data_IF_765982025789
#
_entry.id   IF_765982025789
#
_cell.length_a   1.000
_cell.length_b   1.000
_cell.length_c   1.000
_cell.angle_alpha   90.00
_cell.angle_beta   90.00
_cell.angle_gamma   90.00
#
_symmetry.space_group_name_H-M   'P 1'
#
loop_
_entity.id
_entity.type
_entity.pdbx_description
1 polymer ?
#
# COMPACT_ATOMS: atom_id res chain seq x y z
N UNK A 1 3.85 31.34 -27.73
CA UNK A 1 3.58 29.69 -27.47
C UNK A 1 1.98 29.43 -27.30
N UNK A 2 1.50 28.78 -28.00
CA UNK A 2 0.36 27.94 -27.31
C UNK A 2 0.80 26.99 -26.17
N UNK A 3 0.28 26.35 -25.35
CA UNK A 3 0.73 24.76 -24.68
C UNK A 3 -0.40 24.13 -25.93
N UNK A 4 0.39 23.34 -25.99
CA UNK A 4 0.00 21.91 -26.56
C UNK A 4 -0.40 20.57 -25.31
N UNK A 5 -1.63 20.38 -25.84
CA UNK A 5 -2.26 19.70 -25.05
C UNK A 5 -2.66 18.38 -25.31
N UNK A 6 -2.33 17.11 -24.09
CA UNK A 6 -1.78 15.86 -24.45
C UNK A 6 -3.68 15.14 -23.96
N UNK A 7 -2.89 13.94 -24.44
CA UNK A 7 -4.32 12.86 -23.57
C UNK A 7 -4.50 12.70 -21.97
N UNK A 8 -5.35 13.14 -21.44
CA UNK A 8 -5.00 13.05 -19.77
C UNK A 8 -5.72 11.14 -19.52
N UNK A 9 -5.94 10.80 -20.44
CA UNK A 9 -6.40 9.27 -20.16
C UNK A 9 -5.74 8.44 -21.07
N UNK A 10 -5.53 6.83 -20.77
CA UNK A 10 -4.28 5.88 -21.03
C UNK A 10 -4.94 5.61 -23.16
N UNK A 11 -6.65 6.05 -23.04
CA UNK A 11 -7.32 5.41 -24.07
C UNK A 11 -8.32 6.59 -24.58
N UNK A 12 -7.78 6.75 -26.40
CA UNK A 12 -8.36 7.75 -27.12
C UNK A 12 -9.22 7.31 -28.19
N UNK A 13 -10.12 7.91 -28.80
CA UNK A 13 -10.84 7.07 -29.90
C UNK A 13 -10.90 8.34 -30.92
N UNK A 14 -10.87 8.31 -31.95
CA UNK A 14 -10.95 9.09 -33.11
C UNK A 14 -12.50 9.57 -33.08
N UNK A 15 -12.91 10.86 -33.21
CA UNK A 15 -14.31 11.88 -33.25
C UNK A 15 -14.67 12.31 -34.48
N UNK A 16 -16.05 11.77 -35.26
CA UNK A 16 -16.61 12.82 -35.99
C UNK A 16 -17.75 13.52 -35.70
N UNK A 17 -18.50 14.88 -36.49
CA UNK A 17 -19.64 15.05 -36.61
C UNK A 17 -20.51 14.25 -37.32
N UNK A 18 -21.34 14.05 -36.43
CA UNK A 18 -23.30 12.89 -37.02
C UNK A 18 -23.94 13.83 -36.60
N UNK A 19 -25.10 14.05 -37.90
CA UNK A 19 -26.34 14.54 -38.01
C UNK A 19 -25.97 15.80 -38.47
N UNK A 20 -27.12 16.52 -37.96
CA UNK A 20 -27.86 17.93 -38.22
C UNK A 20 -26.75 18.93 -37.18
N UNK A 21 -25.85 19.35 -36.83
CA UNK A 21 -25.24 20.44 -35.57
C UNK A 21 -23.71 19.67 -35.21
N UNK A 22 -23.12 20.48 -34.76
CA UNK A 22 -21.60 20.06 -34.49
C UNK A 22 -21.59 18.78 -33.48
N UNK A 23 -22.70 17.54 -33.54
CA UNK A 23 -22.62 16.42 -32.12
C UNK A 23 -21.25 15.52 -32.86
N UNK A 24 -20.67 15.17 -31.62
CA UNK A 24 -19.76 14.45 -31.89
C UNK A 24 -20.18 13.15 -31.49
N UNK A 25 -19.53 12.15 -31.90
CA UNK A 25 -19.49 10.38 -32.05
C UNK A 25 -18.40 9.87 -32.31
N UNK A 26 -17.96 8.89 -31.02
CA UNK A 26 -16.92 8.10 -31.30
C UNK A 26 -16.37 7.54 -32.36
N UNK A 27 -15.46 7.83 -33.50
CA UNK A 27 -14.83 6.76 -34.65
C UNK A 27 -13.90 6.20 -34.81
N UNK A 28 -13.57 4.74 -35.73
CA UNK A 28 -12.23 3.85 -35.63
C UNK A 28 -12.20 3.31 -34.17
N UNK A 29 -10.85 2.15 -34.25
CA UNK A 29 -10.50 1.47 -32.91
C UNK A 29 -9.85 2.61 -31.75
N UNK A 30 -9.98 2.13 -31.05
CA UNK A 30 -8.93 2.77 -29.57
C UNK A 30 -7.70 3.17 -30.03
N UNK A 31 -7.46 4.10 -29.39
CA UNK A 31 -5.69 4.14 -30.17
C UNK A 31 -5.05 4.01 -31.40
N UNK A 32 -6.12 4.07 -32.67
CA UNK A 32 -5.57 3.48 -33.83
C UNK A 32 -5.36 1.79 -33.62
N UNK A 33 -5.92 1.36 -33.19
CA UNK A 33 -6.04 0.09 -33.30
C UNK A 33 -5.60 -0.70 -32.25
N UNK A 34 -4.11 -0.11 -31.19
CA UNK A 34 -3.10 -0.62 -30.75
C UNK A 34 -3.43 -0.28 -29.16
N UNK A 35 -4.54 -0.93 -28.72
CA UNK A 35 -5.37 -0.74 -27.37
C UNK A 35 -4.52 -1.26 -26.26
N UNK A 36 -2.69 -1.70 -26.50
CA UNK A 36 -1.96 -1.88 -25.32
C UNK A 36 -0.78 -0.27 -25.60
N UNK A 37 -1.12 0.61 -26.41
CA UNK A 37 -0.32 1.90 -26.64
C UNK A 37 -0.86 2.79 -25.68
N UNK A 38 -0.76 3.42 -24.79
CA UNK A 38 -0.67 4.76 -24.30
C UNK A 38 -0.44 6.02 -25.21
N UNK A 39 -2.46 6.75 -24.78
CA UNK A 39 -2.68 7.94 -25.99
C UNK A 39 -1.49 8.95 -25.08
N UNK A 40 -1.34 8.86 -23.92
CA UNK A 40 -0.43 10.09 -23.63
C UNK A 40 1.02 10.26 -24.25
N UNK A 41 1.71 9.07 -24.41
CA UNK A 41 3.06 9.10 -25.21
C UNK A 41 2.80 8.70 -26.64
N UNK A 42 1.94 8.99 -27.47
CA UNK A 42 1.35 8.89 -28.84
C UNK A 42 2.02 10.33 -29.34
N UNK A 43 2.88 9.74 -30.52
CA UNK A 43 3.92 10.97 -31.09
C UNK A 43 2.54 11.83 -31.76
N UNK A 44 1.49 11.93 -32.30
CA UNK A 44 0.38 12.52 -33.06
C UNK A 44 -0.40 13.58 -32.25
N UNK A 45 0.13 13.09 -30.66
CA UNK A 45 -0.63 14.29 -29.82
C UNK A 45 0.77 15.49 -28.98
N UNK A 46 1.73 15.13 -29.82
CA UNK A 46 3.07 16.64 -29.58
C UNK A 46 2.88 17.56 -29.85
N UNK A 47 2.46 17.86 -30.76
CA UNK A 47 1.93 19.47 -31.25
C UNK A 47 0.82 19.76 -31.46
N UNK A 48 0.15 21.04 -31.46
CA UNK A 48 -1.06 21.28 -32.33
C UNK A 48 -2.55 21.03 -32.20
N UNK A 49 -2.50 20.03 -30.66
CA UNK A 49 -3.85 19.89 -30.23
C UNK A 49 -3.96 21.00 -28.86
N UNK A 50 -5.01 21.07 -28.95
CA UNK A 50 -5.99 22.30 -27.79
C UNK A 50 -7.61 21.00 -27.20
N UNK A 51 -7.54 21.22 -25.94
CA UNK A 51 -8.42 20.65 -24.81
C UNK A 51 -9.74 21.65 -25.42
N UNK A 52 -10.67 20.61 -25.49
CA UNK A 52 -12.05 21.21 -25.25
C UNK A 52 -12.63 19.87 -24.77
N UNK A 53 -14.59 20.81 -24.65
CA UNK A 53 -15.23 19.84 -24.58
C UNK A 53 -16.42 19.56 -25.91
N UNK A 54 -16.12 18.21 -26.39
CA UNK A 54 -16.66 17.86 -27.43
C UNK A 54 -18.72 17.02 -27.05
N UNK A 55 -19.44 18.12 -28.20
CA UNK A 55 -21.24 18.03 -27.72
C UNK A 55 -21.15 16.49 -27.68
N UNK A 56 -21.92 15.35 -27.55
CA UNK A 56 -21.91 14.08 -27.79
C UNK A 56 -23.02 14.07 -28.73
N UNK A 57 -23.66 13.14 -29.33
CA UNK A 57 -24.91 12.66 -29.94
C UNK A 57 -25.56 11.94 -29.15
N UNK A 58 -25.03 11.15 -27.66
CA UNK A 58 -25.73 10.55 -27.17
C UNK A 58 -26.47 11.30 -26.16
N UNK A 59 -25.44 12.50 -25.55
CA UNK A 59 -26.18 14.08 -25.08
C UNK A 59 -25.21 14.10 -24.05
N UNK A 60 -25.06 15.78 -23.98
CA UNK A 60 -24.04 15.83 -22.24
C UNK A 60 -22.22 15.92 -23.50
N UNK A 61 -21.79 16.11 -23.17
CA UNK A 61 -19.81 16.68 -23.80
C UNK A 61 -19.31 15.64 -23.39
N UNK A 62 -18.11 15.42 -24.00
CA UNK A 62 -17.07 14.37 -23.75
C UNK A 62 -15.80 15.22 -23.36
N UNK A 63 -14.94 15.15 -23.01
CA UNK A 63 -13.71 15.38 -22.51
C UNK A 63 -13.00 15.17 -24.02
N UNK A 64 -12.03 15.95 -24.64
CA UNK A 64 -11.76 15.59 -26.00
C UNK A 64 -10.56 16.54 -25.99
N UNK A 65 -9.36 16.40 -27.86
CA UNK A 65 -8.80 17.32 -27.94
C UNK A 65 -9.06 17.64 -29.54
N UNK A 66 -8.57 18.32 -29.82
CA UNK A 66 -9.27 19.11 -31.17
C UNK A 66 -7.65 19.81 -31.61
N UNK A 67 -7.47 19.46 -33.25
CA UNK A 67 -6.42 19.62 -33.82
C UNK A 67 -6.66 21.02 -34.81
N UNK A 68 -6.35 22.10 -34.84
CA UNK A 68 -7.28 23.15 -35.32
C UNK A 68 -6.90 23.06 -36.72
N UNK A 69 -5.22 22.71 -37.31
CA UNK A 69 -4.88 22.98 -38.76
C UNK A 69 -5.32 21.70 -39.52
N UNK A 70 -6.18 20.27 -38.91
CA UNK A 70 -6.89 19.33 -39.63
C UNK A 70 -7.69 19.43 -39.81
N UNK A 71 -8.20 19.82 -38.07
CA UNK A 71 -9.73 19.46 -38.07
C UNK A 71 -10.07 18.36 -37.24
N UNK A 72 -8.85 17.68 -37.30
CA UNK A 72 -9.09 16.19 -36.25
C UNK A 72 -9.52 16.46 -34.67
N UNK A 73 -10.09 15.20 -34.00
CA UNK A 73 -10.66 15.59 -33.28
C UNK A 73 -10.84 13.71 -32.33
N UNK A 74 -10.43 14.06 -31.42
CA UNK A 74 -10.87 12.78 -30.41
C UNK A 74 -11.48 13.15 -29.51
N UNK A 75 -12.11 11.88 -28.76
CA UNK A 75 -12.55 11.50 -27.19
C UNK A 75 -11.62 10.93 -26.69
N UNK A 76 -11.17 11.52 -25.30
CA UNK A 76 -10.75 10.67 -24.33
C UNK A 76 -11.72 9.53 -23.65
N UNK A 77 -11.27 8.51 -23.16
CA UNK A 77 -12.07 7.53 -22.94
C UNK A 77 -11.82 6.81 -21.33
N UNK A 78 -12.42 6.50 -21.09
CA UNK A 78 -12.08 5.84 -19.16
C UNK A 78 -11.98 3.96 -19.77
N UNK A 79 -11.66 3.60 -18.60
CA UNK A 79 -11.42 2.33 -18.60
C UNK A 79 -12.00 1.08 -19.02
N UNK A 80 -13.91 1.85 -19.55
CA UNK A 80 -14.66 0.88 -20.08
C UNK A 80 -14.92 1.32 -21.51
N UNK A 81 -14.08 2.14 -21.77
CA UNK A 81 -14.12 2.50 -23.49
C UNK A 81 -15.06 3.49 -23.69
N UNK A 82 -15.91 4.17 -22.38
CA UNK A 82 -16.80 5.33 -22.84
C UNK A 82 -15.99 6.78 -22.18
N UNK A 83 -16.47 7.50 -23.24
CA UNK A 83 -16.00 9.07 -23.41
C UNK A 83 -15.60 9.27 -22.10
N UNK A 84 -14.87 9.97 -21.86
CA UNK A 84 -15.22 10.86 -20.35
C UNK A 84 -15.95 12.54 -19.67
N UNK A 85 -16.77 12.17 -19.02
CA UNK A 85 -17.78 13.28 -19.37
C UNK A 85 -17.05 14.63 -18.84
N UNK A 86 -17.02 15.38 -19.55
CA UNK A 86 -17.25 17.02 -19.21
C UNK A 86 -17.41 18.10 -20.07
N UNK A 87 -17.97 19.12 -18.78
CA UNK A 87 -18.93 20.04 -19.79
C UNK A 87 -18.09 20.93 -20.02
N UNK A 88 -17.98 22.29 -20.89
CA UNK A 88 -17.48 23.17 -21.49
C UNK A 88 -16.61 23.88 -20.32
N UNK A 89 -17.10 24.21 -19.02
CA UNK A 89 -16.09 24.92 -17.94
C UNK A 89 -15.68 23.88 -17.39
N UNK A 90 -15.38 22.44 -17.23
CA UNK A 90 -14.61 21.62 -16.50
C UNK A 90 -13.62 21.71 -17.93
N UNK A 91 -13.83 21.25 -18.66
CA UNK A 91 -12.48 21.23 -20.08
C UNK A 91 -11.82 22.63 -20.35
N UNK A 92 -12.42 23.41 -20.20
CA UNK A 92 -11.79 24.97 -19.76
C UNK A 92 -11.06 24.72 -18.61
N UNK A 93 -11.53 24.41 -16.95
CA UNK A 93 -10.65 24.41 -15.90
C UNK A 93 -9.20 23.63 -16.41
N UNK A 94 -9.27 22.57 -17.19
CA UNK A 94 -8.33 21.26 -17.37
C UNK A 94 -7.01 21.96 -18.38
N UNK A 95 -7.91 22.66 -19.18
CA UNK A 95 -7.29 23.25 -20.23
C UNK A 95 -6.18 24.47 -19.32
N UNK A 96 -7.05 24.73 -18.99
CA UNK A 96 -6.05 26.09 -17.79
C UNK A 96 -4.99 25.68 -16.93
N UNK A 97 -4.85 24.30 -15.87
CA UNK A 97 -4.54 23.27 -15.41
C UNK A 97 -3.04 22.82 -16.58
N UNK A 98 -3.06 22.56 -17.70
CA UNK A 98 -2.22 21.86 -18.34
C UNK A 98 -1.76 23.06 -18.94
N UNK A 99 -2.04 24.35 -19.00
CA UNK A 99 -1.44 25.30 -19.78
C UNK A 99 -0.15 26.06 -18.47
N UNK A 100 -0.39 25.40 -17.47
CA UNK A 100 0.83 25.83 -16.13
C UNK A 100 1.72 24.63 -15.85
N UNK A 101 1.61 23.26 -16.62
CA UNK A 101 2.08 21.85 -16.41
C UNK A 101 3.68 22.34 -16.78
N UNK A 102 4.54 21.13 -15.87
CA UNK A 102 3.69 20.67 -14.39
C UNK A 102 3.56 21.66 -13.18
N UNK A 103 2.32 21.62 -12.86
CA UNK A 103 1.78 22.57 -12.17
C UNK A 103 2.14 21.53 -10.87
N UNK A 104 2.50 22.38 -9.66
CA UNK A 104 2.67 21.55 -8.41
C UNK A 104 1.19 21.91 -7.76
N UNK A 105 0.32 22.74 -7.56
CA UNK A 105 -0.78 23.06 -6.97
C UNK A 105 -1.82 23.03 -8.05
N UNK A 106 -3.19 22.80 -7.44
CA UNK A 106 -4.30 23.47 -7.99
C UNK A 106 -5.00 24.57 -7.25
N UNK A 107 -5.57 25.31 -8.38
CA UNK A 107 -5.81 26.62 -7.73
C UNK A 107 -7.28 26.97 -6.84
N UNK A 108 -7.86 26.99 -6.06
CA UNK A 108 -8.93 26.76 -5.28
C UNK A 108 -10.18 27.06 -6.02
N UNK A 109 -10.49 27.32 -7.03
CA UNK A 109 -11.17 27.09 -8.01
C UNK A 109 -11.42 26.52 -8.57
N UNK A 110 -10.15 25.90 -9.28
CA UNK A 110 -10.12 24.89 -9.92
C UNK A 110 -10.43 23.27 -8.80
N UNK A 111 -10.39 23.44 -7.64
CA UNK A 111 -10.56 22.29 -6.91
C UNK A 111 -11.90 22.35 -6.57
N UNK A 112 -12.56 23.47 -6.56
CA UNK A 112 -14.26 23.44 -6.78
C UNK A 112 -14.85 22.59 -7.50
N UNK A 113 -14.03 23.09 -8.96
CA UNK A 113 -14.56 22.45 -10.31
C UNK A 113 -14.09 20.95 -10.65
N UNK A 114 -13.25 20.68 -10.46
CA UNK A 114 -12.83 19.33 -10.18
C UNK A 114 -13.19 18.47 -9.14
N UNK A 115 -13.76 18.74 -7.99
CA UNK A 115 -15.19 18.09 -7.44
C UNK A 115 -16.15 17.92 -7.71
N UNK A 116 -16.57 18.74 -8.73
CA UNK A 116 -18.01 18.46 -9.38
C UNK A 116 -17.74 17.49 -11.06
N UNK A 117 -16.64 17.43 -11.17
CA UNK A 117 -16.42 16.27 -11.96
C UNK A 117 -16.29 15.33 -12.35
N UNK A 118 -16.56 14.44 -12.93
CA UNK A 118 -16.67 12.81 -13.34
C UNK A 118 -15.41 12.47 -12.89
N UNK A 119 -15.69 11.32 -11.31
CA UNK A 119 -14.17 10.94 -10.89
C UNK A 119 -13.22 10.32 -11.70
N UNK A 120 -13.74 9.75 -12.99
CA UNK A 120 -12.85 9.07 -13.92
C UNK A 120 -11.96 10.41 -14.48
N UNK A 121 -12.39 11.34 -15.19
CA UNK A 121 -11.52 12.59 -15.53
C UNK A 121 -10.95 13.38 -13.87
N UNK A 122 -10.91 12.95 -13.06
CA UNK A 122 -9.94 13.42 -12.05
C UNK A 122 -9.41 12.43 -11.84
N UNK A 123 -9.22 11.66 -11.85
CA UNK A 123 -8.71 9.96 -11.92
C UNK A 123 -7.00 10.40 -12.87
N UNK A 124 -8.28 10.55 -14.32
CA UNK A 124 -7.26 10.42 -15.12
C UNK A 124 -5.99 11.54 -15.59
N UNK A 125 -6.54 13.04 -15.08
CA UNK A 125 -5.88 14.08 -14.37
C UNK A 125 -4.84 13.77 -13.17
N UNK A 126 -4.99 13.56 -12.48
CA UNK A 126 -4.13 13.43 -11.71
C UNK A 126 -3.13 12.15 -11.28
N UNK A 127 -3.42 11.58 -12.41
CA UNK A 127 -2.46 9.84 -12.64
C UNK A 127 -1.30 10.68 -13.95
N UNK A 128 -1.76 11.38 -15.08
CA UNK A 128 -0.75 11.96 -15.68
C UNK A 128 0.08 13.33 -14.75
N UNK A 129 -0.29 13.84 -13.92
CA UNK A 129 0.09 14.87 -12.94
C UNK A 129 1.19 14.53 -12.10
N UNK A 130 0.69 13.23 -11.57
CA UNK A 130 1.67 12.28 -10.59
C UNK A 130 2.81 11.86 -11.47
N UNK A 131 2.58 11.42 -12.78
CA UNK A 131 3.35 10.79 -13.82
C UNK A 131 4.43 11.88 -14.02
N UNK A 132 3.75 12.90 -14.71
CA UNK A 132 5.08 13.67 -15.25
C UNK A 132 5.43 15.28 -13.79
N UNK A 133 5.27 15.11 -13.15
CA UNK A 133 5.71 16.20 -12.04
C UNK A 133 5.14 15.74 -10.49
N UNK A 134 5.08 16.35 -9.58
CA UNK A 134 5.24 16.22 -8.48
C UNK A 134 4.02 17.39 -7.32
N UNK A 135 2.84 17.28 -7.94
CA UNK A 135 2.02 17.43 -7.24
C UNK A 135 1.73 17.53 -5.71
N UNK A 136 1.36 18.46 -5.54
CA UNK A 136 0.92 19.06 -4.03
C UNK A 136 0.20 17.62 -2.96
N UNK A 137 0.21 17.44 -1.85
CA UNK A 137 -0.54 16.60 -1.35
C UNK A 137 -2.24 16.80 -1.68
N UNK A 138 -2.43 18.31 -1.34
CA UNK A 138 -3.99 18.84 -1.55
C UNK A 138 -4.10 18.69 -2.59
N UNK A 139 -3.90 18.70 -3.49
CA UNK A 139 -4.27 18.08 -5.01
C UNK A 139 -4.91 16.84 -5.64
N UNK A 140 -4.15 16.25 -4.51
CA UNK A 140 -5.18 14.65 -4.45
C UNK A 140 -6.33 14.59 -3.39
N UNK A 141 -7.00 15.82 -2.93
CA UNK A 141 -8.01 15.63 -1.88
C UNK A 141 -9.42 15.82 -3.14
N UNK A 142 -9.04 16.16 -4.45
CA UNK A 142 -10.39 16.26 -5.37
C UNK A 142 -10.48 14.56 -5.71
N UNK A 143 -10.23 13.58 -5.39
CA UNK A 143 -10.42 12.36 -5.55
C UNK A 143 -11.66 12.24 -4.95
N UNK A 144 -12.40 10.81 -5.56
CA UNK A 144 -14.18 10.68 -4.86
C UNK A 144 -13.72 10.09 -3.08
N UNK A 145 -13.23 10.57 -2.47
CA UNK A 145 -12.93 9.97 -1.10
C UNK A 145 -14.08 9.59 -0.02
N UNK A 146 -15.20 10.52 -0.28
CA UNK A 146 -16.77 10.07 0.12
C UNK A 146 -16.65 8.98 -0.27
N UNK A 147 -16.40 7.86 -1.19
CA UNK A 147 -16.79 6.32 -0.95
C UNK A 147 -15.59 5.91 0.11
N UNK A 148 -14.33 5.87 -0.06
CA UNK A 148 -13.36 5.43 1.46
C UNK A 148 -14.53 5.68 2.57
N UNK A 149 -14.81 7.04 2.99
CA UNK A 149 -15.40 7.47 4.13
C UNK A 149 -16.60 6.06 4.21
N UNK A 150 -17.80 6.21 3.15
CA UNK A 150 -19.04 5.35 3.43
C UNK A 150 -18.12 4.00 3.50
N UNK A 151 -17.60 3.42 2.86
CA UNK A 151 -17.35 2.41 3.59
C UNK A 151 -15.97 1.77 4.23
N UNK A 152 -15.38 3.09 4.79
CA UNK A 152 -14.57 2.99 5.96
C UNK A 152 -16.32 2.68 7.52
N UNK A 153 -17.01 3.66 7.10
CA UNK A 153 -17.90 3.68 7.73
C UNK A 153 -19.09 2.23 8.18
N UNK A 154 -19.47 1.68 6.59
CA UNK A 154 -19.67 0.30 6.57
C UNK A 154 -18.89 -0.80 7.31
N UNK A 155 -17.93 -0.74 7.33
CA UNK A 155 -16.76 -1.49 7.71
C UNK A 155 -16.70 -2.02 9.24
N UNK A 156 -16.52 -0.38 9.37
CA UNK A 156 -16.39 -0.72 10.97
C UNK A 156 -17.53 -0.51 11.59
N UNK A 157 -19.12 -0.58 11.01
CA UNK A 157 -20.60 -0.97 11.86
C UNK A 157 -20.49 -2.41 11.70
N UNK A 158 -20.18 -3.33 10.26
CA UNK A 158 -19.82 -4.44 10.80
C UNK A 158 -19.07 -5.43 11.76
N UNK A 159 -18.03 -4.77 11.88
CA UNK A 159 -16.79 -5.32 12.99
C UNK A 159 -17.52 -5.01 14.28
N UNK A 160 -18.34 -3.98 14.41
CA UNK A 160 -19.35 -3.68 15.77
C UNK A 160 -20.16 -4.49 15.91
N UNK A 161 -20.86 -4.65 15.55
CA UNK A 161 -22.31 -5.86 15.64
C UNK A 161 -21.19 -7.33 14.99
N UNK A 162 -21.26 -7.34 14.39
CA UNK A 162 -20.63 -8.91 13.98
C UNK A 162 -21.78 -9.01 12.76
N UNK A 163 -22.14 -8.53 12.47
CA UNK A 163 -23.37 -8.59 11.39
C UNK A 163 -22.54 -8.38 9.65
N UNK A 164 -23.06 -9.20 8.90
CA UNK A 164 -23.24 -8.38 7.58
C UNK A 164 -23.36 -7.12 7.19
N UNK A 165 -23.00 -6.07 6.20
CA UNK A 165 -23.06 -4.57 6.29
C UNK A 165 -24.41 -5.07 5.14
N UNK A 166 -25.35 -4.87 5.66
CA UNK A 166 -26.47 -4.71 4.90
C UNK A 166 -26.74 -3.58 4.11
N UNK A 167 -25.91 -2.68 3.78
CA UNK A 167 -25.82 -1.79 2.95
C UNK A 167 -25.31 -2.16 1.36
N UNK A 168 -25.24 -1.63 0.29
CA UNK A 168 -25.64 -1.74 -1.25
C UNK A 168 -23.72 -1.81 -1.09
N UNK A 169 -22.89 -2.42 -1.84
CA UNK A 169 -21.36 -2.53 -1.81
C UNK A 169 -20.67 -1.35 -2.52
N UNK A 170 -20.03 -0.41 -1.41
CA UNK A 170 -19.19 0.63 -2.37
C UNK A 170 -17.99 -0.18 -3.05
N UNK A 171 -17.70 0.53 -4.37
CA UNK A 171 -16.78 0.23 -4.87
C UNK A 171 -15.57 1.76 -5.25
N UNK A 172 -14.88 1.65 -4.75
CA UNK A 172 -13.96 2.37 -5.11
C UNK A 172 -13.37 2.30 -6.36
N UNK A 173 -12.95 1.45 -6.95
CA UNK A 173 -11.74 1.37 -8.18
C UNK A 173 -11.25 1.62 -8.05
N UNK A 174 -9.82 1.78 -9.52
CA UNK A 174 -8.89 2.11 -9.62
C UNK A 174 -8.58 4.11 -9.20
N UNK A 175 -9.82 4.43 -8.85
CA UNK A 175 -9.52 6.32 -8.70
C UNK A 175 -8.59 6.75 -8.10
N UNK A 176 -8.06 6.09 -7.00
CA UNK A 176 -7.39 6.31 -5.71
C UNK A 176 -5.75 5.78 -6.34
N UNK A 177 -5.44 5.14 -6.71
CA UNK A 177 -3.99 5.06 -6.94
C UNK A 177 -3.13 6.24 -7.26
N UNK A 178 -3.50 7.14 -8.00
CA UNK A 178 -2.37 8.30 -7.99
C UNK A 178 -2.13 8.85 -6.47
N UNK A 179 -2.96 8.74 -5.73
CA UNK A 179 -2.64 9.01 -4.38
C UNK A 179 -1.45 8.11 -3.63
N UNK A 180 -1.38 7.16 -4.56
CA UNK A 180 0.12 6.36 -4.19
C UNK A 180 -0.34 5.13 -2.77
N UNK A 181 -1.84 5.52 -2.87
CA UNK A 181 -1.97 4.07 -1.29
C UNK A 181 -2.79 2.93 -1.96
N UNK A 182 -2.39 1.63 -1.88
CA UNK A 182 -3.11 0.42 -1.99
C UNK A 182 -3.89 0.06 -1.22
N UNK A 183 -4.36 0.93 -0.19
CA UNK A 183 -5.23 0.81 0.93
C UNK A 183 -6.63 0.34 1.02
N UNK A 184 -6.85 1.35 0.09
CA UNK A 184 -8.07 1.29 -0.31
C UNK A 184 -8.59 -0.14 -1.32
N UNK A 185 -8.26 -0.46 -2.09
CA UNK A 185 -8.12 -2.37 -2.45
C UNK A 185 -8.33 -3.28 -1.07
N UNK A 186 -7.46 -3.11 -0.17
CA UNK A 186 -7.25 -4.12 1.10
C UNK A 186 -8.85 -3.32 2.03
N UNK A 187 -9.23 -2.49 2.19
CA UNK A 187 -10.74 -1.63 2.34
C UNK A 187 -12.02 -2.83 1.87
N UNK A 188 -11.89 -2.37 0.51
CA UNK A 188 -12.60 -3.57 0.04
C UNK A 188 -12.88 -5.09 -0.08
N UNK A 189 -11.35 -5.02 -0.08
CA UNK A 189 -11.53 -6.58 0.28
C UNK A 189 -11.43 -7.28 1.92
N UNK A 190 -11.51 -6.36 2.55
CA UNK A 190 -12.33 -6.22 3.98
C UNK A 190 -14.05 -6.47 4.58
N UNK A 191 -14.50 -5.59 3.35
CA UNK A 191 -16.07 -5.22 2.55
C UNK A 191 -16.34 -6.19 2.58
N UNK A 192 -15.43 -6.94 1.41
CA UNK A 192 -16.01 -8.04 0.88
C UNK A 192 -16.17 -9.25 1.96
N UNK A 193 -14.89 -9.66 2.50
CA UNK A 193 -14.92 -10.55 3.33
C UNK A 193 -15.77 -11.04 4.53
N UNK A 194 -16.14 -9.15 4.70
CA UNK A 194 -17.47 -9.29 5.75
C UNK A 194 -18.88 -9.59 5.56
N UNK A 195 -18.84 -9.69 3.98
CA UNK A 195 -20.35 -9.66 3.63
C UNK A 195 -20.44 -11.63 3.36
N UNK A 196 -19.11 -11.97 3.58
CA UNK A 196 -19.35 -13.26 2.24
C UNK A 196 -19.12 -14.30 3.50
N UNK A 197 -19.08 -13.77 5.38
CA UNK A 197 -18.57 -14.20 6.27
C UNK A 197 -17.24 -14.83 6.20
N UNK A 198 -16.12 -14.84 5.66
CA UNK A 198 -14.90 -15.74 5.59
C UNK A 198 -13.94 -15.18 6.45
N UNK A 199 -13.52 -15.45 7.58
CA UNK A 199 -12.54 -15.75 8.34
C UNK A 199 -10.96 -14.86 8.07
N UNK A 200 -11.10 -16.12 6.99
CA UNK A 200 -9.88 -16.18 6.43
C UNK A 200 -9.47 -15.16 5.86
N UNK A 201 -10.21 -14.68 4.77
CA UNK A 201 -10.10 -13.52 3.87
C UNK A 201 -10.42 -12.09 4.70
N UNK A 202 -11.09 -12.09 5.86
CA UNK A 202 -10.81 -11.17 6.29
C UNK A 202 -9.38 -10.88 7.61
N UNK A 203 -9.11 -12.13 7.88
CA UNK A 203 -8.18 -11.56 8.62
C UNK A 203 -6.87 -11.13 7.66
N UNK A 204 -6.93 -11.54 6.48
CA UNK A 204 -5.78 -11.18 5.30
C UNK A 204 -5.88 -9.73 4.79
N UNK A 205 -6.99 -9.52 4.66
CA UNK A 205 -7.55 -8.08 4.29
C UNK A 205 -7.35 -6.97 5.61
N UNK A 206 -7.45 -7.32 6.91
CA UNK A 206 -7.29 -6.62 8.42
C UNK A 206 -5.73 -6.44 8.18
N UNK A 207 -5.09 -7.61 7.56
CA UNK A 207 -4.00 -7.19 7.97
C UNK A 207 -3.18 -6.45 6.93
N UNK A 208 -3.52 -6.44 5.89
CA UNK A 208 -3.14 -5.84 4.56
C UNK A 208 -3.54 -4.00 5.13
N UNK A 209 -5.05 -3.81 5.23
CA UNK A 209 -5.52 -2.72 5.21
C UNK A 209 -4.10 -1.94 6.46
N UNK A 210 -4.04 -2.62 7.76
CA UNK A 210 -3.25 -1.80 8.57
C UNK A 210 -1.90 -1.56 8.17
N UNK A 211 -1.48 -2.78 7.65
CA UNK A 211 -0.15 -2.22 6.95
C UNK A 211 0.38 -1.49 5.65
N UNK A 212 -0.91 -1.06 5.06
CA UNK A 212 -1.06 -0.78 3.98
C UNK A 212 -1.49 1.34 4.53
N UNK A 213 -2.23 1.33 5.16
CA UNK A 213 -2.21 2.84 6.12
C UNK A 213 -1.01 2.92 6.74
N UNK A 214 -0.05 2.24 7.31
CA UNK A 214 0.83 2.20 8.03
C UNK A 214 1.74 3.03 7.14
N UNK A 215 1.69 2.93 5.87
CA UNK A 215 2.61 3.29 5.25
C UNK A 215 2.46 4.37 3.91
N UNK A 216 0.80 5.02 4.22
CA UNK A 216 0.36 5.61 3.57
C UNK A 216 0.66 6.93 3.34
N UNK A 217 0.83 7.71 2.35
CA UNK A 217 0.94 8.74 1.93
C UNK A 217 -0.18 10.05 2.69
N UNK A 218 0.05 10.40 3.81
CA UNK A 218 -1.10 10.48 5.08
C UNK A 218 -1.34 11.92 4.18
N UNK A 219 -0.90 12.99 3.99
CA UNK A 219 -0.73 14.31 3.59
C UNK A 219 -1.99 14.41 2.64
N UNK A 220 -2.08 12.93 1.47
CA UNK A 220 -2.62 13.26 0.35
C UNK A 220 -4.26 12.35 0.65
N UNK A 221 -4.36 12.48 1.80
CA UNK A 221 -6.04 11.77 2.32
C UNK A 221 -6.24 12.69 3.21
N UNK A 222 -7.42 13.43 2.89
CA UNK A 222 -8.13 14.69 3.53
C UNK A 222 -8.71 13.95 4.79
N UNK A 223 -8.91 15.11 5.69
CA UNK A 223 -8.75 15.24 7.20
C UNK A 223 -9.93 14.03 7.41
N UNK A 224 -11.02 14.54 6.62
CA UNK A 224 -12.22 13.61 7.57
C UNK A 224 -12.49 12.27 6.89
N UNK A 225 -11.53 11.54 6.42
CA UNK A 225 -11.18 10.41 6.04
C UNK A 225 -10.38 9.86 6.43
N UNK A 226 -9.34 10.50 7.14
CA UNK A 226 -8.07 10.22 7.81
C UNK A 226 -9.00 9.96 9.45
N UNK A 227 -9.86 10.55 9.76
CA UNK A 227 -10.64 10.73 10.83
C UNK A 227 -11.52 8.84 10.76
N UNK A 228 -12.20 9.38 9.84
CA UNK A 228 -13.04 7.91 9.41
C UNK A 228 -12.14 6.57 9.53
N UNK A 229 -10.95 6.54 8.96
CA UNK A 229 -10.05 5.38 9.17
C UNK A 229 -9.42 5.45 10.21
N UNK A 230 -9.21 6.32 11.05
CA UNK A 230 -9.05 6.07 12.21
C UNK A 230 -9.80 5.48 12.98
N UNK A 231 -11.07 5.89 13.12
CA UNK A 231 -12.28 5.18 13.99
C UNK A 231 -12.50 3.67 13.48
N UNK A 232 -12.33 3.35 12.23
CA UNK A 232 -12.14 1.79 11.38
C UNK A 232 -11.20 0.96 12.48
N UNK A 233 -9.76 1.51 12.46
CA UNK A 233 -8.32 1.10 13.13
C UNK A 233 -8.77 0.53 14.48
N UNK A 234 -9.48 1.73 15.13
CA UNK A 234 -9.59 1.06 16.85
C UNK A 234 -10.93 0.19 16.51
N UNK A 235 -11.42 0.17 15.52
CA UNK A 235 -12.78 -1.05 15.56
C UNK A 235 -11.72 -2.50 15.31
N UNK A 236 -10.81 -2.35 14.44
CA UNK A 236 -9.78 -3.41 13.83
C UNK A 236 -8.99 -4.00 14.99
N UNK A 237 -8.38 -3.22 16.04
CA UNK A 237 -7.66 -3.25 16.84
C UNK A 237 -7.79 -4.01 18.32
N UNK A 238 -9.50 -3.44 18.17
CA UNK A 238 -10.19 -3.79 19.59
C UNK A 238 -10.01 -5.74 20.12
N UNK A 239 -10.54 -5.97 18.47
CA UNK A 239 -10.73 -7.56 19.21
C UNK A 239 -9.41 -8.78 18.80
N UNK A 240 -8.18 -7.97 18.34
CA UNK A 240 -6.89 -8.65 17.92
C UNK A 240 -5.80 -8.09 18.51
N UNK A 241 -5.24 -8.60 19.52
CA UNK A 241 -4.03 -7.98 20.32
C UNK A 241 -3.16 -8.11 19.27
N UNK A 242 -2.96 -9.39 18.25
CA UNK A 242 -1.65 -9.45 17.03
C UNK A 242 -1.47 -8.26 16.73
N UNK A 243 -2.96 -7.87 16.05
CA UNK A 243 -2.82 -6.68 15.25
C UNK A 243 -3.17 -5.22 15.80
N UNK A 244 -3.27 -5.09 17.41
CA UNK A 244 -3.23 -4.08 17.76
C UNK A 244 -2.66 -2.85 17.81
N UNK A 245 -1.33 -3.32 17.81
CA UNK A 245 -0.06 -2.01 17.36
C UNK A 245 0.36 -1.43 15.82
N UNK A 246 -0.20 -3.06 15.49
CA UNK A 246 -0.24 -1.89 13.80
C UNK A 246 -1.08 -1.23 12.97
N UNK A 247 -2.73 -1.40 14.02
CA UNK A 247 -3.62 -0.75 14.17
C UNK A 247 -3.62 0.94 14.62
N UNK A 248 -3.15 0.93 15.90
CA UNK A 248 -2.61 2.15 16.79
C UNK A 248 -1.37 2.58 15.71
N UNK A 249 -0.35 2.42 15.28
CA UNK A 249 0.51 2.60 14.49
C UNK A 249 -0.28 3.39 13.33
N UNK A 250 -1.01 2.45 12.71
CA UNK A 250 -1.29 3.36 11.71
C UNK A 250 -2.73 4.77 11.85
N UNK A 251 -3.32 4.37 12.62
CA UNK A 251 -4.51 5.48 13.13
C UNK A 251 -3.47 6.80 13.94
N UNK A 252 -2.12 6.21 14.91
CA UNK A 252 -0.92 7.43 15.06
C UNK A 252 -0.70 8.28 13.72
N UNK A 253 -0.40 7.53 12.70
CA UNK A 253 0.08 8.26 11.49
C UNK A 253 -0.72 8.81 10.31
N UNK A 254 -2.01 8.50 10.67
CA UNK A 254 -3.27 9.31 10.02
C UNK A 254 -3.19 10.49 10.97
N UNK A 255 -3.58 10.26 12.13
CA UNK A 255 -3.05 11.70 12.85
C UNK A 255 -2.50 12.49 13.08
N UNK A 256 -0.87 12.12 12.48
CA UNK A 256 -0.14 13.33 12.43
C UNK A 256 -0.37 13.27 11.07
N UNK A 257 0.02 14.72 10.27
CA UNK A 257 -0.04 14.84 8.78
C UNK A 257 2.22 14.50 8.73
N UNK A 258 2.42 13.48 8.64
CA UNK A 258 3.86 12.88 8.55
C UNK A 258 4.13 12.97 7.29
N UNK A 259 5.24 13.65 6.45
CA UNK A 259 5.38 13.17 5.35
C UNK A 259 5.87 11.49 5.09
N UNK A 260 5.53 11.26 4.33
CA UNK A 260 5.65 9.61 3.77
C UNK A 260 7.02 9.17 4.66
N UNK A 261 8.07 7.77 5.22
CA UNK A 261 9.33 7.53 4.99
C UNK A 261 9.95 7.43 4.04
N UNK A 262 10.22 8.63 2.91
CA UNK A 262 11.71 8.43 2.03
C UNK A 262 11.58 9.66 2.16
N UNK A 263 12.81 10.07 3.18
CA UNK A 263 13.90 10.87 3.10
C UNK A 263 14.97 10.24 3.08
N UNK A 264 16.16 10.00 2.97
CA UNK A 264 17.81 9.89 2.59
C UNK A 264 18.10 10.24 4.19
N UNK A 265 18.83 9.90 5.01
CA UNK A 265 18.82 9.88 6.11
C UNK A 265 20.00 11.37 6.22
N UNK A 266 19.34 12.33 6.63
CA UNK A 266 20.59 13.48 7.33
C UNK A 266 20.94 13.19 8.48
N UNK A 267 22.48 13.06 8.86
CA UNK A 267 23.26 12.93 9.47
C UNK A 267 22.95 14.49 10.88
N UNK A 268 22.50 14.14 12.43
CA UNK A 268 22.94 14.81 12.74
C UNK A 268 22.24 15.05 14.35
N UNK A 269 21.20 14.61 14.32
CA UNK A 269 19.99 14.99 15.20
C UNK A 269 19.93 13.89 16.86
N UNK A 270 20.21 13.99 17.66
CA UNK A 270 20.27 12.98 18.50
C UNK A 270 18.62 14.35 19.64
N UNK A 271 17.61 13.23 19.88
CA UNK A 271 16.51 13.56 20.71
C UNK A 271 16.21 12.28 21.10
N UNK A 272 15.82 12.53 22.25
CA UNK A 272 15.36 10.88 23.04
C UNK A 272 13.64 10.85 22.70
N UNK A 273 13.35 10.42 22.08
CA UNK A 273 11.40 10.69 21.50
C UNK A 273 10.96 8.97 22.09
N UNK A 274 9.76 8.99 22.94
CA UNK A 274 8.95 8.03 23.35
C UNK A 274 8.31 7.12 21.80
N UNK A 275 9.31 6.16 21.73
CA UNK A 275 8.82 5.53 20.55
C UNK A 275 7.75 5.18 19.63
N UNK A 276 7.18 5.77 18.87
CA UNK A 276 5.98 5.58 17.44
C UNK A 276 6.48 4.24 17.40
N UNK A 277 5.74 3.33 16.85
CA UNK A 277 5.93 2.13 16.49
C UNK A 277 6.52 2.30 14.88
N UNK A 278 7.61 2.83 14.56
CA UNK A 278 7.89 2.65 12.86
C UNK A 278 8.24 1.38 12.27
N UNK A 279 6.72 0.76 11.88
CA UNK A 279 7.13 -0.18 11.06
C UNK A 279 7.88 0.20 9.74
N UNK A 280 9.35 -0.40 10.21
CA UNK A 280 10.34 0.05 8.86
C UNK A 280 11.93 0.77 9.12
N UNK A 281 11.69 1.56 10.32
CA UNK A 281 12.95 2.06 11.17
C UNK A 281 12.84 0.86 12.56
N UNK A 282 13.98 0.33 12.40
CA UNK A 282 13.89 -0.43 13.64
C UNK A 282 14.14 0.46 14.91
N UNK A 283 13.79 0.14 15.76
CA UNK A 283 14.38 1.12 17.13
C UNK A 283 15.57 1.23 17.56
N UNK A 284 15.58 2.64 17.17
CA UNK A 284 17.34 2.78 16.80
C UNK A 284 17.66 2.96 18.35
N UNK A 285 18.22 1.65 19.19
CA UNK A 285 18.87 1.68 20.18
C UNK A 285 20.22 1.35 19.86
N UNK A 286 21.02 2.34 20.27
CA UNK A 286 22.68 2.48 19.37
C UNK A 286 23.31 0.97 20.42
N UNK A 287 23.42 -0.01 20.37
CA UNK A 287 24.75 -0.79 21.09
C UNK A 287 25.43 -0.84 20.48
N UNK A 288 26.52 -0.15 20.59
CA UNK A 288 27.98 -0.37 20.06
C UNK A 288 28.16 -1.54 20.22
N UNK A 289 27.81 -2.65 19.44
CA UNK A 289 28.99 -4.04 19.59
C UNK A 289 29.81 -3.57 19.15
N UNK A 290 31.10 -3.35 19.81
CA UNK A 290 32.36 -3.43 19.21
C UNK A 290 32.92 -5.41 20.02
N UNK A 291 33.27 -5.72 18.93
CA UNK A 291 33.59 -7.26 19.17
C UNK A 291 34.96 -7.20 20.07
N UNK A 292 35.77 -6.28 19.85
CA UNK A 292 36.84 -6.30 20.77
C UNK A 292 37.07 -6.18 22.27
N UNK A 293 35.87 -5.87 22.94
CA UNK A 293 35.69 -5.23 24.16
C UNK A 293 35.82 -6.58 25.45
N UNK A 294 35.02 -7.29 24.85
CA UNK A 294 34.65 -8.26 25.55
C UNK A 294 35.26 -9.60 25.96
N UNK A 295 36.38 -9.70 26.83
CA UNK A 295 37.07 -10.56 27.08
C UNK A 295 36.67 -11.32 28.28
N UNK A 296 35.18 -11.88 27.86
CA UNK A 296 34.13 -13.02 28.90
C UNK A 296 33.20 -13.51 28.24
N UNK A 297 32.72 -14.52 29.24
CA UNK A 297 31.35 -15.51 28.10
C UNK A 297 30.55 -14.63 28.20
N UNK A 298 30.47 -13.21 28.22
CA UNK A 298 28.98 -13.02 28.67
C UNK A 298 28.89 -12.12 27.61
N UNK A 299 27.68 -12.39 27.01
CA UNK A 299 27.12 -11.82 25.74
C UNK A 299 25.64 -10.77 26.07
N UNK A 300 25.93 -10.33 25.04
CA UNK A 300 24.65 -8.66 25.35
C UNK A 300 23.47 -9.48 24.59
N UNK A 301 22.30 -8.95 25.70
CA UNK A 301 20.90 -9.10 25.45
C UNK A 301 20.24 -7.31 25.41
N UNK A 302 19.49 -7.20 24.60
CA UNK A 302 18.79 -6.38 24.36
C UNK A 302 17.11 -6.85 24.34
N UNK A 303 16.31 -6.13 24.72
CA UNK A 303 14.53 -6.65 24.74
C UNK A 303 13.80 -5.79 24.48
N UNK A 304 13.20 -5.67 23.49
CA UNK A 304 12.18 -4.82 22.70
C UNK A 304 10.99 -5.33 23.06
N UNK A 305 9.86 -4.80 23.69
CA UNK A 305 8.71 -4.51 24.06
C UNK A 305 7.53 -4.58 22.84
N UNK A 306 6.72 -5.29 22.35
CA UNK A 306 5.69 -4.73 21.89
C UNK A 306 4.08 -5.12 22.22
N UNK A 307 3.50 -4.73 22.10
CA UNK A 307 1.83 -5.03 22.83
C UNK A 307 1.44 -6.34 23.09
N UNK A 308 1.89 -7.59 21.83
CA UNK A 308 1.38 -8.67 21.73
C UNK A 308 3.03 -9.49 21.82
N UNK A 309 4.23 -8.70 21.56
CA UNK A 309 5.29 -9.79 21.16
C UNK A 309 6.80 -9.13 22.13
N UNK A 310 7.76 -9.45 22.60
CA UNK A 310 8.93 -9.66 23.28
C UNK A 310 9.56 -10.11 22.18
N UNK A 311 10.59 -8.96 22.05
CA UNK A 311 11.72 -9.33 20.53
C UNK A 311 13.42 -9.73 21.54
N UNK A 312 13.79 -10.23 21.87
CA UNK A 312 15.27 -10.34 22.47
C UNK A 312 16.29 -10.40 21.15
N UNK A 313 16.55 -9.44 21.64
CA UNK A 313 18.45 -9.90 20.13
C UNK A 313 19.28 -9.94 21.46
N UNK A 314 20.01 -11.51 21.03
CA UNK A 314 21.21 -11.50 21.88
C UNK A 314 22.37 -11.66 21.04
N UNK A 315 23.69 -11.28 21.09
CA UNK A 315 24.73 -11.38 20.58
C UNK A 315 25.91 -11.63 21.15
N UNK A 316 26.45 -12.42 21.03
CA UNK A 316 27.77 -13.61 21.46
C UNK A 316 28.83 -12.89 20.95
N UNK A 317 29.81 -13.70 21.48
CA UNK A 317 31.26 -13.03 21.29
C UNK A 317 31.75 -13.23 20.39
N UNK A 318 31.34 -14.43 20.16
CA UNK A 318 31.77 -15.86 18.74
C UNK A 318 31.01 -14.74 17.77
N UNK A 319 30.66 -13.57 17.45
CA UNK A 319 30.10 -12.56 16.28
C UNK A 319 28.58 -13.59 16.07
N UNK A 320 28.27 -14.53 16.59
CA UNK A 320 26.73 -15.22 16.34
C UNK A 320 25.36 -13.94 17.23
N UNK A 321 24.46 -13.91 16.21
CA UNK A 321 23.17 -13.02 16.45
C UNK A 321 22.22 -14.23 16.74
N UNK A 322 21.22 -14.01 17.75
CA UNK A 322 20.14 -14.33 18.06
C UNK A 322 18.34 -13.47 17.90
N UNK A 323 18.09 -13.62 17.67
CA UNK A 323 16.64 -13.01 17.79
C UNK A 323 15.60 -13.84 18.09
N UNK A 324 15.36 -13.88 19.00
CA UNK A 324 14.33 -14.64 19.69
C UNK A 324 12.95 -13.79 20.24
N UNK A 325 11.84 -14.39 19.76
CA UNK A 325 10.04 -13.76 19.60
C UNK A 325 9.88 -14.61 20.93
N UNK A 326 8.97 -13.84 21.30
CA UNK A 326 7.98 -14.75 22.19
C UNK A 326 6.60 -13.70 22.28
N UNK A 327 5.62 -14.41 22.76
CA UNK A 327 4.20 -14.02 22.87
C UNK A 327 3.21 -15.09 23.69
N UNK A 328 2.52 -14.19 25.09
CA UNK A 328 2.30 -15.09 25.74
C UNK A 328 0.77 -15.67 24.57
N UNK A 329 0.45 -17.24 25.28
CA UNK A 329 -0.41 -17.88 24.89
C UNK A 329 -1.83 -18.58 25.83
N UNK A 330 -2.14 -16.79 25.99
CA UNK A 330 -3.39 -17.58 26.72
C UNK A 330 -5.03 -17.79 26.25
N UNK A 331 -5.60 -18.70 27.06
CA UNK A 331 -7.03 -18.66 25.69
C UNK A 331 -7.83 -18.09 25.01
N UNK A 332 -7.95 -16.55 24.79
CA UNK A 332 -8.40 -15.81 23.68
C UNK A 332 -7.39 -15.95 23.06
N UNK A 333 -6.43 -15.51 23.12
CA UNK A 333 -5.03 -15.83 22.13
C UNK A 333 -4.58 -17.21 21.30
N UNK A 334 -4.77 -17.95 22.22
CA UNK A 334 -5.06 -19.09 21.43
C UNK A 334 -6.21 -19.43 20.49
N UNK A 335 -7.67 -19.15 20.85
CA UNK A 335 -8.56 -19.06 19.96
C UNK A 335 -8.52 -18.30 18.83
N UNK A 336 -7.63 -16.90 18.68
CA UNK A 336 -7.07 -16.21 18.02
C UNK A 336 -6.19 -16.58 17.00
N UNK A 337 -5.13 -17.26 17.32
CA UNK A 337 -4.28 -18.23 16.71
C UNK A 337 -5.10 -19.16 15.76
N UNK A 338 -5.88 -19.84 16.19
CA UNK A 338 -6.64 -21.44 15.71
C UNK A 338 -7.82 -21.01 14.42
N UNK A 339 -8.57 -19.30 14.99
CA UNK A 339 -9.37 -18.61 14.10
C UNK A 339 -9.28 -18.13 13.11
N UNK A 340 -7.75 -17.24 13.10
CA UNK A 340 -7.44 -16.03 12.46
C UNK A 340 -6.24 -16.84 11.73
N UNK A 341 -5.61 -17.76 12.45
CA UNK A 341 -3.89 -17.83 11.97
C UNK A 341 -3.79 -19.19 11.19
N UNK A 342 -5.14 -19.83 11.44
CA UNK A 342 -4.91 -21.49 11.45
C UNK A 342 -3.71 -22.47 11.77
N UNK A 343 -3.18 -21.72 13.22
CA UNK A 343 -2.19 -22.63 14.27
C UNK A 343 -0.74 -22.02 13.53
N UNK A 344 -0.68 -21.00 12.31
CA UNK A 344 0.69 -20.67 12.15
C UNK A 344 0.55 -19.24 12.40
N UNK A 345 2.10 -18.66 12.99
CA UNK A 345 2.35 -17.04 13.43
C UNK A 345 3.84 -16.99 12.71
N UNK A 346 3.87 -16.66 11.44
CA UNK A 346 4.55 -15.34 11.48
C UNK A 346 5.21 -14.01 11.34
N UNK A 347 6.36 -13.77 12.13
CA UNK A 347 6.27 -12.39 12.91
C UNK A 347 7.46 -11.75 11.92
N UNK A 348 6.97 -10.58 11.11
CA UNK A 348 7.97 -10.05 10.09
C UNK A 348 9.18 -9.24 11.31
N UNK A 349 10.07 -9.66 10.51
CA UNK A 349 11.85 -8.66 11.79
C UNK A 349 12.34 -7.97 10.73
N UNK A 350 12.91 -6.62 11.33
CA UNK A 350 13.76 -6.05 10.91
C UNK A 350 14.74 -6.32 11.73
N UNK A 351 16.00 -6.18 10.70
CA UNK A 351 16.82 -6.46 11.25
C UNK A 351 18.36 -5.74 10.73
N UNK A 352 19.33 -5.14 11.32
CA UNK A 352 20.34 -3.82 10.90
C UNK A 352 21.70 -4.94 11.27
N UNK A 353 22.96 -4.60 10.42
CA UNK A 353 24.02 -5.26 11.01
C UNK A 353 24.20 -6.47 10.83
N UNK A 354 23.58 -7.68 10.48
CA UNK A 354 23.67 -8.91 10.35
C UNK A 354 24.03 -9.08 8.56
N UNK A 355 24.37 -9.95 8.35
CA UNK A 355 25.17 -10.67 6.73
C UNK A 355 24.50 -11.18 6.20
N UNK A 356 23.20 -11.55 6.80
CA UNK A 356 22.43 -12.64 6.01
C UNK A 356 21.32 -11.11 5.91
N UNK A 357 20.98 -10.49 5.90
CA UNK A 357 20.09 -9.67 4.87
C UNK A 357 19.61 -9.27 6.62
N UNK A 358 18.24 -7.82 6.14
CA UNK A 358 17.33 -6.60 7.29
C UNK A 358 15.72 -7.66 7.22
N UNK A 359 15.39 -8.02 6.13
CA UNK A 359 13.66 -8.32 6.39
C UNK A 359 13.89 -10.09 6.18
N UNK A 360 13.13 -10.59 7.62
CA UNK A 360 12.90 -11.92 7.95
C UNK A 360 11.70 -12.13 8.52
N UNK A 361 11.62 -13.76 8.66
CA UNK A 361 10.11 -14.09 9.40
C UNK A 361 10.54 -14.87 10.06
N UNK A 362 10.04 -14.61 11.88
CA UNK A 362 10.09 -15.80 12.90
C UNK A 362 8.83 -16.58 12.64
N UNK A 363 9.42 -17.93 12.94
CA UNK A 363 7.73 -18.34 12.87
C UNK A 363 7.72 -18.62 14.17
N UNK A 364 6.61 -18.59 14.86
CA UNK A 364 6.27 -18.47 16.35
C UNK A 364 5.77 -20.00 16.45
N UNK A 365 6.04 -21.02 17.54
CA UNK A 365 5.63 -22.34 17.12
C UNK A 365 4.70 -21.93 18.91
N UNK A 366 3.27 -22.46 19.11
CA UNK A 366 2.61 -22.55 20.46
C UNK A 366 3.50 -23.68 21.52
N UNK A 367 3.99 -23.33 22.35
CA UNK A 367 4.06 -23.99 23.73
C UNK A 367 2.88 -23.89 24.67
N UNK A 368 3.74 -24.46 25.91
CA UNK A 368 2.19 -24.58 27.11
C UNK A 368 1.24 -22.87 27.11
N UNK A 369 2.16 -22.31 27.03
CA UNK A 369 1.65 -20.61 27.51
C UNK A 369 2.62 -19.73 27.22
N UNK A 370 3.09 -19.91 26.25
CA UNK A 370 3.84 -19.14 25.32
C UNK A 370 3.91 -19.31 24.10
N UNK A 371 3.72 -18.33 22.40
CA UNK A 371 4.50 -18.76 21.44
C UNK A 371 5.84 -18.39 21.71
N UNK A 372 6.51 -18.91 20.77
CA UNK A 372 8.09 -18.46 20.16
C UNK A 372 8.74 -19.10 19.21
N UNK A 373 10.31 -18.30 18.91
CA UNK A 373 10.22 -18.72 18.16
C UNK A 373 12.19 -17.81 18.06
N UNK A 374 12.85 -18.27 16.89
CA UNK A 374 14.35 -18.15 17.03
C UNK A 374 14.74 -18.03 15.72
N UNK A 375 15.72 -16.81 15.27
CA UNK A 375 16.78 -17.35 14.15
C UNK A 375 18.01 -16.73 14.64
N UNK A 376 19.04 -17.11 14.15
CA UNK A 376 20.47 -16.85 14.40
C UNK A 376 21.15 -16.68 12.91
N UNK A 377 21.78 -15.77 13.32
CA UNK A 377 22.53 -14.49 12.28
C UNK A 377 23.40 -14.38 12.23
N UNK A 378 24.60 -13.84 11.67
CA UNK A 378 26.21 -13.60 11.74
C UNK A 378 26.12 -12.20 12.00
N UNK A 379 27.05 -11.24 12.79
CA UNK A 379 27.17 -10.21 12.78
C UNK A 379 28.11 -9.15 11.95
N UNK A 380 27.88 -8.29 11.34
CA UNK A 380 29.00 -7.40 10.42
C UNK A 380 29.65 -6.66 11.59
N UNK A 381 31.11 -6.76 11.24
CA UNK A 381 31.99 -6.42 11.95
C UNK A 381 31.90 -4.47 12.97
N UNK A 382 31.20 -3.49 11.55
CA UNK A 382 31.21 -2.82 11.60
C UNK A 382 30.02 -1.46 11.54
N UNK A 383 28.85 -2.37 12.14
CA UNK A 383 27.56 -1.89 12.25
C UNK A 383 26.73 -1.45 13.41
N UNK A 384 26.13 -0.88 13.88
CA UNK A 384 25.28 -1.18 14.95
C UNK A 384 23.94 -2.18 14.91
N UNK A 385 24.26 -2.72 15.55
CA UNK A 385 23.03 -4.29 15.54
C UNK A 385 21.85 -3.87 16.16
N UNK A 386 20.48 -4.13 15.35
CA UNK A 386 18.83 -3.62 15.45
C UNK A 386 18.18 -4.79 15.07
N UNK A 387 16.93 -4.65 16.22
CA UNK A 387 15.90 -5.94 15.69
C UNK A 387 14.95 -5.13 16.44
N UNK A 388 13.91 -4.97 15.20
CA UNK A 388 12.45 -4.90 15.66
C UNK A 388 11.14 -5.73 14.81
N UNK A 389 10.00 -5.47 15.34
CA UNK A 389 8.97 -6.00 14.12
C UNK A 389 8.58 -5.28 13.04
N UNK A 390 8.56 -5.72 11.72
CA UNK A 390 8.60 -4.78 10.72
C UNK A 390 7.05 -4.22 9.90
N UNK A 391 6.08 -5.48 10.53
CA UNK A 391 5.27 -5.25 10.26
C UNK A 391 3.95 -6.03 10.60
N UNK A 392 2.95 -5.98 10.38
CA UNK A 392 2.38 -6.58 11.44
C UNK A 392 1.90 -8.50 11.25
N UNK A 393 2.07 -9.21 12.77
CA UNK A 393 1.77 -10.45 11.88
C UNK A 393 1.13 -11.58 11.15
N UNK A 394 1.80 -12.55 10.33
CA UNK A 394 1.40 -13.22 9.25
C UNK A 394 0.87 -14.32 9.76
N UNK A 395 -0.42 -15.06 9.06
CA UNK A 395 -1.00 -16.48 8.68
C UNK A 395 -0.93 -17.08 8.11
N UNK A 396 -1.28 -18.69 7.75
CA UNK A 396 -1.31 -19.25 6.92
C UNK A 396 -1.59 -18.59 5.17
N UNK A 397 -2.60 -18.39 5.22
CA UNK A 397 -3.55 -17.45 4.18
C UNK A 397 -2.08 -16.31 3.84
N UNK A 398 -1.43 -15.74 4.48
CA UNK A 398 -0.52 -15.14 3.97
C UNK A 398 0.59 -15.45 3.43
N UNK A 399 0.69 -16.81 3.28
CA UNK A 399 1.80 -17.37 2.51
C UNK A 399 2.61 -17.19 1.45
N UNK A 400 1.23 -17.18 0.04
CA UNK A 400 1.41 -16.79 -1.20
C UNK A 400 1.97 -15.13 -1.39
N UNK A 401 2.10 -14.44 -0.19
CA UNK A 401 2.16 -13.04 -0.33
C UNK A 401 3.35 -12.70 0.41
N UNK A 402 4.72 -13.66 0.96
CA UNK A 402 5.59 -13.63 2.01
C UNK A 402 6.79 -12.59 0.35
N UNK A 403 7.59 -12.13 1.00
CA UNK A 403 8.84 -11.61 0.20
C UNK A 403 9.53 -13.18 0.00
N UNK A 404 9.80 -13.44 -1.08
CA UNK A 404 10.25 -14.80 -1.61
C UNK A 404 11.89 -14.63 -1.28
N UNK A 405 12.27 -13.49 -0.93
CA UNK A 405 13.66 -13.20 -0.70
C UNK A 405 13.98 -13.04 0.74
N UNK A 406 12.81 -12.31 1.44
CA UNK A 406 13.00 -12.70 3.04
C UNK A 406 12.60 -14.41 3.48
N UNK A 407 12.05 -14.46 2.59
CA UNK A 407 11.79 -16.66 3.09
C UNK A 407 13.37 -17.56 2.79
N UNK A 408 14.09 -16.95 1.77
CA UNK A 408 15.66 -17.55 1.57
C UNK A 408 16.32 -17.28 2.76
N UNK A 409 16.33 -15.84 3.53
CA UNK A 409 17.12 -15.38 4.39
C UNK A 409 17.06 -16.26 5.27
N UNK A 410 15.64 -16.10 6.03
CA UNK A 410 14.71 -16.86 6.74
C UNK A 410 15.26 -18.07 7.00
N UNK A 411 15.17 -18.94 5.88
CA UNK A 411 15.62 -20.17 5.95
C UNK A 411 17.31 -20.51 6.41
N UNK A 412 17.43 -19.45 5.50
CA UNK A 412 19.37 -19.66 6.15
C UNK A 412 19.77 -19.31 7.76
N UNK A 413 19.16 -18.89 8.15
CA UNK A 413 19.16 -18.46 9.65
C UNK A 413 18.23 -19.35 10.41
N UNK A 414 17.96 -20.28 10.42
CA UNK A 414 16.91 -21.12 11.17
C UNK A 414 18.20 -22.04 12.24
N UNK A 415 17.74 -22.02 13.43
CA UNK A 415 18.50 -22.44 14.70
C UNK A 415 18.36 -23.88 14.63
N UNK A 416 17.19 -24.27 14.13
CA UNK A 416 16.45 -26.14 14.84
C UNK A 416 16.15 -26.41 13.82
N UNK A 417 16.60 -28.07 13.00
CA UNK A 417 15.98 -28.42 12.75
C UNK A 417 14.81 -28.57 12.37
N UNK A 418 13.75 -28.80 13.30
CA UNK A 418 12.59 -28.79 13.72
C UNK A 418 11.89 -27.64 12.75
N UNK A 419 12.66 -26.69 13.26
CA UNK A 419 12.01 -25.60 12.56
C UNK A 419 11.75 -25.31 10.95
N UNK A 420 13.31 -25.84 10.21
CA UNK A 420 13.16 -26.16 8.89
C UNK A 420 12.64 -26.95 8.40
N UNK A 421 12.03 -28.01 9.09
CA UNK A 421 11.06 -29.02 8.64
C UNK A 421 9.66 -28.12 8.39
N UNK A 422 8.77 -27.76 9.71
CA UNK A 422 8.43 -26.88 9.84
C UNK A 422 8.05 -25.63 8.55
N UNK A 423 8.76 -24.85 8.62
CA UNK A 423 8.86 -24.26 6.84
C UNK A 423 8.94 -24.82 5.64
N UNK A 424 9.48 -26.04 5.63
CA UNK A 424 9.45 -26.80 4.49
C UNK A 424 7.62 -27.38 4.51
N UNK A 425 7.16 -27.84 5.68
CA UNK A 425 6.12 -28.43 5.43
C UNK A 425 4.87 -27.03 5.12
N UNK A 426 5.52 -26.03 5.76
CA UNK A 426 4.25 -24.64 5.11
C UNK A 426 4.34 -24.27 3.69
N UNK A 427 5.68 -24.26 3.28
CA UNK A 427 5.74 -24.16 1.68
C UNK A 427 5.34 -25.43 0.19
N UNK A 428 5.34 -26.25 0.78
CA UNK A 428 4.66 -27.60 0.48
C UNK A 428 3.16 -27.46 -0.10
N UNK A 429 2.37 -26.21 0.93
CA UNK A 429 1.13 -26.05 0.89
C UNK A 429 1.06 -25.06 -0.92
N UNK A 430 2.32 -24.32 -1.10
CA UNK A 430 2.35 -23.51 -2.10
C UNK A 430 2.18 -24.39 -3.29
N UNK A 431 1.27 -23.93 -4.80
CA UNK A 431 1.29 -24.71 -6.12
C UNK A 431 3.26 -24.62 -6.00
N UNK A 432 3.39 -25.62 -7.30
CA UNK A 432 4.56 -26.08 -8.14
C UNK A 432 5.19 -25.09 -9.07
N UNK A 433 6.19 -24.01 -8.50
CA UNK A 433 6.45 -23.25 -8.90
C UNK A 433 6.13 -22.11 -8.54
N UNK A 434 6.02 -21.60 -7.49
CA UNK A 434 5.40 -20.62 -6.77
C UNK A 434 6.48 -19.88 -6.24
N UNK A 435 6.76 -18.19 -6.46
CA UNK A 435 7.90 -17.74 -6.50
C UNK A 435 8.47 -17.88 -5.17
N UNK A 436 7.92 -18.03 -3.93
CA UNK A 436 7.93 -17.86 -2.58
C UNK A 436 8.36 -19.57 -1.95
N UNK A 437 7.97 -20.66 -2.78
CA UNK A 437 8.21 -22.35 -3.03
C UNK A 437 9.27 -22.62 -3.13
N UNK A 438 9.84 -21.80 -4.56
CA UNK A 438 11.13 -21.92 -5.09
C UNK A 438 12.16 -21.23 -4.62
N UNK A 439 11.78 -20.10 -4.23
CA UNK A 439 13.16 -19.44 -2.99
C UNK A 439 13.62 -20.27 -2.02
N UNK A 440 13.35 -21.63 -1.37
CA UNK A 440 13.55 -22.66 -0.31
C UNK A 440 14.07 -23.29 -1.25
N UNK A 441 13.58 -24.10 -2.47
CA UNK A 441 14.03 -24.74 -3.33
C UNK A 441 15.98 -24.59 -3.45
N UNK A 442 15.76 -23.42 -4.09
CA UNK A 442 17.07 -23.02 -4.71
C UNK A 442 18.50 -22.63 -3.50
N UNK A 443 18.75 -23.12 -2.21
CA UNK A 443 19.25 -23.26 -1.37
C UNK A 443 20.24 -24.28 -0.94
N UNK A 444 20.13 -25.76 -2.15
CA UNK A 444 20.73 -26.72 -2.53
C UNK A 444 21.85 -26.92 -3.30
N UNK A 445 22.91 -26.31 -3.78
CA UNK A 445 24.22 -26.71 -4.68
C UNK A 445 24.25 -25.29 -4.79
N UNK A 446 25.19 -24.21 -4.23
CA UNK A 446 26.96 -24.12 -4.70
C UNK A 446 27.84 -24.25 -3.78
#
# INVERSE_FOLDING_TARGET
MTATHRPLAEWVQDARIVGPGPLWAADGPVNDGDERADARHMARFATGWERCALPLANGGHGLGLTEPATGDAVLELDDFGRPLPADPATAETVAAIERRWPANRLEPHEEVRLHDADPGLRYSLLDRLAAEGSPGPDSFHVLPWERVDRLADQVAAALATGEPAAAPPVRLRHYFAPAGSRFTAALEQLASALRSDDPRLRRVATTALCARLARAATARIPQTTRERLRLLLDAVGRDDAFLYATAALAADRLGGAFPTPYAPPEPGGREVTWWMLDYGSPASVRNRYAPAASSGAEGSEDVVLRSAFTLTLTGRSDGRLYVTVTAPLDPATRALLSHGYDEVLLLPVHVTGAAEGREMYVLLKPGTDRLSGDLRMTATTDLDITADQAGPPLGLADLPSLDPEAVRRTLACQVRASDRRRWRELLARLPDGHPVRRAAEGGGTA
#
